data_IF_798457946799
#
_entry.id   IF_798457946799
#
_cell.length_a   1.000
_cell.length_b   1.000
_cell.length_c   1.000
_cell.angle_alpha   90.00
_cell.angle_beta   90.00
_cell.angle_gamma   90.00
#
_symmetry.space_group_name_H-M   'P 1'
#
loop_
_entity.id
_entity.type
_entity.pdbx_description
1 polymer ?
#
# COMPACT_ATOMS: atom_id res chain seq x y z
N UNK A 1 -1.25 15.63 27.44
CA UNK A 1 -0.17 14.89 26.47
C UNK A 1 -1.35 14.34 25.21
N UNK A 2 -0.97 14.33 24.23
CA UNK A 2 -1.64 13.69 22.97
C UNK A 2 -0.95 12.05 22.96
N UNK A 3 -1.75 11.46 22.72
CA UNK A 3 -1.59 9.57 22.67
C UNK A 3 -1.74 9.74 21.42
N UNK A 4 -1.14 8.67 21.23
CA UNK A 4 -1.28 7.76 19.73
C UNK A 4 -2.73 7.31 19.52
N UNK A 5 -3.12 7.15 20.38
CA UNK A 5 -5.02 6.36 20.29
C UNK A 5 -5.89 8.17 20.13
N UNK A 6 -5.21 9.17 20.42
CA UNK A 6 -5.62 10.46 20.72
C UNK A 6 -5.56 11.06 18.73
N UNK A 7 -4.12 10.49 18.13
CA UNK A 7 -4.66 10.83 16.73
C UNK A 7 -4.72 10.25 15.52
N UNK A 8 -5.26 8.30 16.42
CA UNK A 8 -5.63 7.79 15.56
C UNK A 8 -7.26 7.69 15.44
N UNK A 9 -8.01 8.43 16.53
CA UNK A 9 -9.23 8.65 16.38
C UNK A 9 -9.79 9.99 15.32
N UNK A 10 -8.74 11.02 15.49
CA UNK A 10 -8.78 12.19 14.48
C UNK A 10 -8.40 11.69 12.74
N UNK A 11 -8.33 10.36 12.62
CA UNK A 11 -7.79 9.90 11.29
C UNK A 11 -9.34 9.61 10.48
N UNK A 12 -9.80 10.45 9.81
CA UNK A 12 -10.76 9.83 8.22
C UNK A 12 -10.54 8.76 8.01
N UNK A 13 -11.20 7.85 8.30
CA UNK A 13 -11.06 6.42 8.08
C UNK A 13 -11.45 5.85 6.83
N UNK A 14 -12.32 6.65 6.32
CA UNK A 14 -13.23 6.68 5.49
C UNK A 14 -12.53 7.22 4.22
N UNK A 15 -11.87 8.45 4.24
CA UNK A 15 -10.66 8.96 2.84
C UNK A 15 -9.44 7.39 3.23
N UNK A 16 -9.17 7.26 4.34
CA UNK A 16 -7.90 6.45 4.05
C UNK A 16 -8.43 5.11 3.20
N UNK A 17 -9.72 4.41 3.89
CA UNK A 17 -10.06 3.70 3.39
C UNK A 17 -10.59 3.12 1.81
N UNK A 18 -10.67 4.86 1.13
CA UNK A 18 -11.05 5.09 -0.72
C UNK A 18 -9.40 4.92 -1.09
N UNK A 19 -9.00 5.72 0.22
CA UNK A 19 -7.70 6.17 -0.67
C UNK A 19 -6.60 4.59 -1.21
N UNK A 20 -6.57 3.83 0.34
CA UNK A 20 -5.74 2.14 0.09
C UNK A 20 -7.02 1.34 -1.09
N UNK A 21 -7.93 1.71 -1.14
CA UNK A 21 -8.30 0.88 -2.33
C UNK A 21 -8.65 1.00 -3.73
N UNK A 22 -7.88 2.72 -3.89
CA UNK A 22 -7.91 3.16 -5.54
C UNK A 22 -6.48 2.90 -5.81
N UNK A 23 -5.98 2.50 -5.07
CA UNK A 23 -4.64 1.99 -5.75
C UNK A 23 -4.36 0.79 -6.91
N UNK A 24 -3.01 1.43 -8.03
CA UNK A 24 -3.92 0.53 -9.09
C UNK A 24 -2.29 -0.36 -9.12
N UNK A 25 -2.37 -1.48 -10.32
CA UNK A 25 -1.41 -2.50 -10.44
C UNK A 25 -0.14 -1.62 -10.66
N UNK A 26 -0.02 -0.50 -10.99
CA UNK A 26 1.18 0.28 -11.52
C UNK A 26 1.82 0.80 -10.18
N UNK A 27 0.99 1.38 -9.74
CA UNK A 27 1.00 1.80 -8.24
C UNK A 27 2.02 1.25 -7.07
N UNK A 28 1.11 -0.45 -7.40
CA UNK A 28 2.30 -1.79 -6.39
C UNK A 28 3.37 -1.86 -6.99
N UNK A 29 3.64 -2.03 -8.38
CA UNK A 29 4.95 -2.39 -8.73
C UNK A 29 5.14 -1.36 -8.68
N UNK A 30 5.76 -0.18 -8.78
CA UNK A 30 5.83 1.39 -8.46
C UNK A 30 6.75 0.59 -6.92
N UNK A 31 5.90 0.58 -6.08
CA UNK A 31 5.78 0.43 -4.85
C UNK A 31 7.09 -0.44 -4.31
N UNK A 32 6.64 -1.61 -4.50
CA UNK A 32 7.87 -3.63 -4.91
C UNK A 32 8.98 -3.16 -5.27
N UNK A 33 9.29 -1.96 -6.24
CA UNK A 33 10.57 -1.34 -6.76
C UNK A 33 11.39 -0.67 -6.24
N UNK A 34 10.42 0.02 -5.51
CA UNK A 34 11.27 1.17 -4.57
C UNK A 34 12.77 1.00 -3.31
N UNK A 35 13.36 1.53 -3.41
CA UNK A 35 14.69 1.75 -2.64
C UNK A 35 14.01 2.16 -0.93
N UNK A 36 13.06 3.20 -1.15
CA UNK A 36 12.67 3.58 -0.17
C UNK A 36 10.97 4.16 0.26
N UNK A 37 10.35 3.60 0.40
CA UNK A 37 9.07 3.85 0.81
C UNK A 37 8.34 5.35 1.32
N UNK A 38 7.40 5.68 0.51
CA UNK A 38 6.90 6.19 0.61
C UNK A 38 5.43 6.56 1.71
N UNK A 39 4.94 7.06 2.52
CA UNK A 39 3.19 6.71 2.88
C UNK A 39 2.43 6.19 1.77
N UNK A 40 2.92 6.69 0.28
CA UNK A 40 2.01 6.87 -0.50
C UNK A 40 2.35 4.86 -0.97
N UNK A 41 3.20 4.64 -1.43
CA UNK A 41 3.57 3.60 -1.59
C UNK A 41 3.55 2.30 -0.86
N UNK A 42 3.41 2.52 0.69
CA UNK A 42 2.38 1.88 1.47
C UNK A 42 0.92 1.56 1.22
N UNK A 43 1.00 2.46 1.29
CA UNK A 43 -1.15 2.44 0.62
C UNK A 43 -0.93 1.74 -0.46
N UNK A 44 -0.10 1.84 -1.15
CA UNK A 44 -0.28 0.64 -2.27
C UNK A 44 -0.44 -0.66 -2.01
N UNK A 45 0.90 -0.79 -1.31
CA UNK A 45 1.18 -2.19 -0.67
C UNK A 45 0.19 -2.87 -0.14
N UNK A 46 -0.50 -1.81 0.98
CA UNK A 46 -1.77 -2.60 1.48
C UNK A 46 -3.23 -2.58 0.68
N UNK A 47 -3.35 -1.68 -0.49
CA UNK A 47 -4.03 -2.25 -1.65
C UNK A 47 -4.31 -3.65 -2.08
N UNK A 48 -5.49 -4.18 -1.83
CA UNK A 48 -5.82 -5.69 -2.19
C UNK A 48 -5.06 -5.98 -4.04
N UNK A 49 -4.26 -6.32 -4.00
CA UNK A 49 -3.46 -6.57 -5.62
C UNK A 49 -4.26 -7.17 -6.26
N UNK A 50 -4.74 -6.67 -7.76
CA UNK A 50 -5.38 -7.37 -8.49
C UNK A 50 -4.69 -8.78 -8.43
N UNK A 51 -5.59 -9.79 -8.50
CA UNK A 51 -5.34 -11.14 -9.03
C UNK A 51 -4.24 -11.53 -9.74
N UNK A 52 -4.11 -10.50 -11.28
CA UNK A 52 -2.89 -10.32 -12.07
C UNK A 52 -1.78 -10.32 -11.63
N UNK A 53 -1.90 -9.21 -10.59
CA UNK A 53 -0.22 -9.24 -9.93
C UNK A 53 0.68 -9.75 -9.63
N UNK A 54 0.07 -10.81 -8.69
CA UNK A 54 0.36 -11.86 -8.22
C UNK A 54 0.59 -13.30 -8.99
N UNK A 55 0.10 -13.03 -9.86
CA UNK A 55 0.03 -14.34 -11.45
C UNK A 55 1.28 -13.83 -12.02
N UNK A 56 1.38 -12.61 -12.12
CA UNK A 56 3.01 -11.83 -12.79
C UNK A 56 4.21 -11.83 -12.29
N UNK A 57 4.01 -11.90 -10.54
CA UNK A 57 5.12 -12.15 -9.73
C UNK A 57 6.44 -12.74 -10.45
N UNK A 58 7.78 -12.25 -10.45
CA UNK A 58 8.44 -13.26 -11.23
C UNK A 58 9.04 -14.30 -9.84
N UNK A 59 8.21 -15.71 -9.97
CA UNK A 59 8.54 -16.56 -9.12
C UNK A 59 10.48 -17.45 -8.94
N UNK A 60 10.73 -16.06 -9.66
CA UNK A 60 12.37 -16.80 -9.38
C UNK A 60 13.24 -15.66 -9.54
N UNK A 61 13.07 -14.91 -8.19
CA UNK A 61 14.87 -14.38 -7.76
C UNK A 61 15.11 -15.69 -7.54
N UNK A 62 15.82 -16.38 -8.41
CA UNK A 62 17.03 -17.56 -8.05
C UNK A 62 18.08 -16.87 -7.27
N UNK A 63 18.14 -17.44 -5.62
CA UNK A 63 18.81 -17.61 -4.61
C UNK A 63 19.78 -18.56 -4.84
#
# INVERSE_FOLDING_TARGET
MKTFSDRWRQLDWDDIRLRINGKTAADVERALNASQLTRDDMMALLSPPPVAIWNHWPSERNV
#
